data_IF_784991008331
#
_entry.id   IF_784991008331
#
_cell.length_a   1.000
_cell.length_b   1.000
_cell.length_c   1.000
_cell.angle_alpha   90.00
_cell.angle_beta   90.00
_cell.angle_gamma   90.00
#
_symmetry.space_group_name_H-M   'P 1'
#
loop_
_entity.id
_entity.type
_entity.pdbx_description
1 polymer ?
#
# COMPACT_ATOMS: atom_id res chain seq x y z
N UNK A 1 -9.69 -6.59 15.65
CA UNK A 1 -8.17 -7.34 15.55
C UNK A 1 -8.42 -8.80 16.06
N UNK A 2 -8.45 -9.15 17.52
CA UNK A 2 -8.23 -10.96 17.80
C UNK A 2 -9.18 -11.98 16.87
N UNK A 3 -10.35 -11.34 16.15
CA UNK A 3 -11.41 -12.03 15.95
C UNK A 3 -11.40 -11.78 14.30
N UNK A 4 -10.60 -10.79 13.71
CA UNK A 4 -10.23 -11.16 12.09
C UNK A 4 -9.08 -12.45 11.96
N UNK A 5 -8.07 -11.82 12.80
CA UNK A 5 -7.01 -12.90 13.11
C UNK A 5 -7.54 -14.43 13.08
N UNK A 6 -8.55 -15.14 13.95
CA UNK A 6 -8.74 -16.01 14.19
C UNK A 6 -9.70 -16.48 12.72
N UNK A 7 -9.78 -15.66 12.33
CA UNK A 7 -10.85 -15.86 10.66
C UNK A 7 -10.32 -16.43 10.14
N UNK A 8 -8.88 -15.33 9.58
CA UNK A 8 -7.94 -15.52 8.56
C UNK A 8 -7.13 -16.86 8.51
N UNK A 9 -6.93 -17.51 10.14
CA UNK A 9 -6.37 -18.73 10.22
C UNK A 9 -6.79 -19.72 9.65
N UNK A 10 -8.71 -19.58 10.78
CA UNK A 10 -9.40 -20.62 9.62
C UNK A 10 -9.81 -20.50 8.48
N UNK A 11 -9.27 -19.33 7.63
CA UNK A 11 -9.64 -19.60 6.23
C UNK A 11 -8.26 -20.13 5.27
N UNK A 12 -7.49 -21.38 6.06
CA UNK A 12 -6.90 -22.31 5.52
C UNK A 12 -5.93 -21.69 4.21
N UNK A 13 -5.28 -20.40 3.87
CA UNK A 13 -4.35 -20.01 2.67
C UNK A 13 -3.99 -18.72 3.46
N UNK A 14 -2.59 -19.52 4.50
CA UNK A 14 -1.93 -18.11 4.78
C UNK A 14 -0.62 -18.82 5.58
N UNK A 15 0.71 -18.46 5.70
CA UNK A 15 1.38 -18.29 6.78
C UNK A 15 1.03 -17.04 7.43
N UNK A 16 1.08 -17.24 8.83
CA UNK A 16 0.84 -16.45 10.26
C UNK A 16 1.00 -14.77 9.48
N UNK A 17 -0.41 -14.36 10.56
CA UNK A 17 -1.28 -13.27 9.90
C UNK A 17 -0.45 -12.11 10.69
N UNK A 18 0.30 -12.47 11.83
CA UNK A 18 0.83 -11.50 13.03
C UNK A 18 1.74 -10.21 12.26
N UNK A 19 2.43 -10.59 11.29
CA UNK A 19 3.21 -9.33 10.87
C UNK A 19 2.45 -8.88 9.81
N UNK A 20 1.38 -8.93 9.10
CA UNK A 20 0.55 -8.72 8.37
C UNK A 20 -0.38 -7.62 9.03
N UNK A 21 -0.95 -7.82 10.04
CA UNK A 21 -1.62 -7.75 11.11
C UNK A 21 -0.55 -5.98 11.78
N UNK A 22 0.85 -6.34 11.63
CA UNK A 22 1.55 -5.32 12.21
C UNK A 22 1.70 -4.32 11.15
N UNK A 23 2.04 -4.94 10.03
CA UNK A 23 2.00 -3.76 8.85
C UNK A 23 0.82 -3.08 8.55
N UNK A 24 -0.09 -3.41 8.74
CA UNK A 24 -1.91 -2.60 8.57
C UNK A 24 -2.11 -1.91 10.23
N UNK A 25 -1.67 -2.20 10.93
CA UNK A 25 -1.79 -1.17 12.00
C UNK A 25 -0.25 -0.36 12.31
N UNK A 26 0.89 -0.61 11.78
CA UNK A 26 1.51 0.60 11.60
C UNK A 26 1.28 1.62 10.51
N UNK A 27 0.87 1.21 9.29
CA UNK A 27 0.68 2.37 8.35
C UNK A 27 -0.96 2.86 8.21
N UNK A 28 -1.99 2.71 9.04
CA UNK A 28 -2.72 3.22 9.65
C UNK A 28 -2.39 4.32 10.70
N UNK A 29 -1.38 3.72 11.47
CA UNK A 29 -0.97 4.74 12.60
C UNK A 29 -0.36 5.99 11.64
N UNK A 30 1.16 5.63 11.30
CA UNK A 30 1.16 6.73 10.23
C UNK A 30 0.42 7.42 9.37
N UNK A 31 -0.32 7.26 8.67
CA UNK A 31 -1.46 7.95 8.18
C UNK A 31 -2.23 8.76 8.87
N UNK A 32 -2.69 8.21 10.20
CA UNK A 32 -3.00 9.38 11.58
C UNK A 32 -2.38 10.14 11.96
N UNK A 33 -1.55 10.04 12.28
CA UNK A 33 -0.36 11.07 12.11
C UNK A 33 -0.18 11.98 11.62
N UNK A 34 -0.08 11.34 10.13
CA UNK A 34 -0.04 11.90 8.89
C UNK A 34 -0.99 13.15 8.79
N UNK A 35 -2.25 13.06 8.65
CA UNK A 35 -3.62 13.65 9.22
C UNK A 35 -3.84 14.48 10.04
N UNK A 36 -3.14 14.22 10.82
CA UNK A 36 -3.19 15.06 11.87
C UNK A 36 -2.30 16.54 11.48
N UNK A 37 -0.99 16.06 11.24
CA UNK A 37 0.12 17.03 10.88
C UNK A 37 -0.29 17.54 9.37
N UNK A 38 -1.19 17.36 8.64
CA UNK A 38 -1.37 18.09 7.73
C UNK A 38 -2.09 19.18 7.95
N UNK A 39 -2.74 18.72 8.64
CA UNK A 39 -3.99 20.15 9.11
C UNK A 39 -3.33 21.30 9.72
N UNK A 40 -2.11 21.28 10.52
CA UNK A 40 -1.06 22.57 10.62
C UNK A 40 0.09 22.71 9.81
N UNK A 41 0.63 21.82 9.13
CA UNK A 41 1.68 22.05 8.03
C UNK A 41 1.53 22.50 6.99
N UNK A 42 -0.34 22.27 6.17
CA UNK A 42 -0.49 22.81 5.03
C UNK A 42 0.29 22.34 4.02
N UNK A 43 0.96 20.76 4.33
CA UNK A 43 1.48 20.21 2.79
C UNK A 43 0.76 19.64 2.00
N UNK A 44 0.29 20.25 0.58
CA UNK A 44 -0.20 18.93 -0.05
C UNK A 44 -0.74 17.90 -0.06
N UNK A 45 0.81 17.18 0.47
CA UNK A 45 0.83 15.35 0.13
C UNK A 45 1.91 15.21 1.27
N UNK A 46 1.47 13.84 1.51
CA UNK A 46 2.40 12.90 2.26
C UNK A 46 2.82 11.86 1.80
N UNK A 47 4.13 11.78 2.68
CA UNK A 47 4.77 10.40 2.05
C UNK A 47 4.70 9.52 3.03
N UNK A 48 4.43 8.41 3.25
CA UNK A 48 4.62 7.24 3.80
C UNK A 48 5.88 6.26 3.49
N UNK A 49 7.14 5.87 3.94
CA UNK A 49 7.64 4.71 3.67
C UNK A 49 7.89 3.84 4.60
N UNK A 50 8.23 2.43 4.13
CA UNK A 50 8.46 1.24 5.14
C UNK A 50 10.12 1.73 5.51
N UNK A 51 10.29 1.34 6.63
CA UNK A 51 11.68 1.30 7.41
C UNK A 51 12.56 0.90 6.30
N UNK A 52 12.53 -0.25 5.44
CA UNK A 52 13.86 -0.39 5.06
C UNK A 52 13.95 0.36 3.16
N UNK A 53 13.19 1.18 3.41
CA UNK A 53 12.97 1.70 1.85
C UNK A 53 13.96 3.06 2.18
N UNK A 54 14.79 3.32 1.03
CA UNK A 54 14.79 4.40 0.64
C UNK A 54 14.66 5.34 -0.40
N UNK A 55 14.86 6.61 -0.58
CA UNK A 55 14.37 7.34 -2.28
C UNK A 55 15.96 7.15 -2.21
N UNK A 56 15.78 6.78 -4.10
CA UNK A 56 16.93 7.15 -4.33
C UNK A 56 17.82 8.83 -4.83
N UNK A 57 19.30 9.11 -5.22
CA UNK A 57 19.76 9.58 -5.34
C UNK A 57 19.25 11.29 -6.03
N UNK A 58 18.10 10.41 -7.09
CA UNK A 58 17.44 12.17 -7.86
C UNK A 58 16.29 12.20 -7.47
N UNK A 59 15.77 11.22 -6.37
CA UNK A 59 14.13 11.58 -6.45
C UNK A 59 13.35 12.53 -6.28
N UNK A 60 14.08 13.40 -5.92
CA UNK A 60 13.66 15.48 -5.97
C UNK A 60 13.18 15.11 -7.56
N UNK A 61 13.98 15.20 -8.49
CA UNK A 61 13.89 15.36 -9.57
C UNK A 61 13.16 14.67 -10.37
N UNK A 62 12.89 13.63 -10.16
CA UNK A 62 11.92 12.34 -11.01
C UNK A 62 10.26 12.84 -10.57
N UNK A 63 10.40 12.91 -9.26
CA UNK A 63 9.43 13.43 -8.33
C UNK A 63 8.74 14.39 -8.99
N UNK A 64 9.81 15.96 -8.79
CA UNK A 64 9.15 16.84 -10.23
C UNK A 64 8.63 16.28 -11.39
N UNK A 65 9.45 15.91 -12.20
CA UNK A 65 8.86 15.60 -13.61
C UNK A 65 7.71 14.74 -13.10
N UNK A 66 7.29 13.47 -13.12
CA UNK A 66 6.42 12.61 -12.62
C UNK A 66 4.98 13.89 -12.70
N UNK A 67 4.99 14.11 -11.36
CA UNK A 67 3.84 15.65 -11.31
C UNK A 67 3.73 16.46 -12.02
N UNK A 68 4.61 16.92 -13.11
CA UNK A 68 4.56 17.83 -13.71
C UNK A 68 4.69 17.64 -14.70
N UNK A 69 4.47 16.62 -15.36
CA UNK A 69 4.86 15.68 -17.17
C UNK A 69 3.85 14.96 -17.29
N UNK A 70 3.85 14.17 -16.34
CA UNK A 70 2.82 13.15 -16.69
C UNK A 70 1.46 12.77 -15.56
N UNK A 71 1.78 13.37 -14.66
CA UNK A 71 0.41 12.88 -13.29
C UNK A 71 -0.48 13.55 -13.78
N UNK A 72 -1.82 12.69 -13.94
CA UNK A 72 -3.25 13.17 -14.40
C UNK A 72 -3.43 14.11 -12.35
N UNK A 73 -4.24 15.20 -12.95
CA UNK A 73 -4.72 16.27 -11.57
C UNK A 73 -5.08 15.79 -10.98
N UNK A 74 -6.16 14.67 -11.13
CA UNK A 74 -7.07 13.92 -10.63
C UNK A 74 -6.33 13.16 -9.02
N UNK A 75 -5.17 12.59 -9.60
CA UNK A 75 -4.46 11.63 -8.40
C UNK A 75 -4.99 12.11 -7.09
N UNK A 76 -4.97 10.52 -6.47
CA UNK A 76 -5.80 11.10 -4.58
C UNK A 76 -4.12 10.19 -4.08
N UNK A 77 -3.74 8.94 -4.57
CA UNK A 77 -2.69 7.91 -4.32
C UNK A 77 -1.97 7.92 -5.41
N UNK A 78 -0.34 7.43 -5.43
CA UNK A 78 0.59 7.18 -5.69
C UNK A 78 1.41 6.34 -5.23
N UNK A 79 1.53 4.94 -5.80
CA UNK A 79 2.73 4.03 -5.05
C UNK A 79 3.97 4.52 -5.82
N UNK A 80 5.53 4.45 -5.31
CA UNK A 80 6.75 5.17 -5.33
C UNK A 80 7.19 4.24 -6.71
N UNK A 81 6.80 3.05 -6.16
CA UNK A 81 7.33 1.31 -6.49
C UNK A 81 6.49 0.47 -6.48
N UNK A 82 6.34 -0.88 -7.57
CA UNK A 82 5.16 -1.42 -7.66
C UNK A 82 6.10 -2.63 -8.04
N UNK A 83 5.48 -3.71 -7.53
CA UNK A 83 5.95 -5.43 -8.00
C UNK A 83 4.60 -5.66 -8.83
N UNK A 84 4.32 -6.45 -9.71
CA UNK A 84 3.52 -7.42 -10.44
C UNK A 84 2.45 -6.28 -10.42
N UNK A 85 2.12 -4.89 -11.43
CA UNK A 85 1.05 -3.98 -11.47
C UNK A 85 0.07 -4.58 -12.21
N UNK A 86 -1.48 -4.12 -12.28
CA UNK A 86 -2.42 -4.66 -12.62
C UNK A 86 -3.03 -3.21 -12.57
N UNK A 87 -3.56 -2.87 -13.87
CA UNK A 87 -3.86 -1.33 -14.26
C UNK A 87 -3.87 -1.20 -15.60
N UNK A 88 -4.21 0.22 -16.41
CA UNK A 88 -3.84 0.72 -17.47
C UNK A 88 -2.52 1.66 -17.73
N UNK A 89 -1.57 1.37 -18.25
CA UNK A 89 -0.67 2.49 -18.51
C UNK A 89 -1.03 3.79 -19.13
N UNK A 90 -0.48 4.82 -18.89
CA UNK A 90 -1.20 6.41 -19.01
C UNK A 90 -0.05 6.89 -19.28
N UNK A 91 1.24 6.62 -19.18
CA UNK A 91 2.73 7.07 -19.71
C UNK A 91 3.76 5.96 -19.58
N UNK A 92 5.08 5.91 -19.86
CA UNK A 92 6.24 5.23 -19.73
C UNK A 92 6.37 5.16 -18.50
N UNK A 93 6.32 6.16 -17.36
CA UNK A 93 6.13 6.15 -16.34
C UNK A 93 5.31 6.01 -15.11
N UNK A 94 4.14 5.95 -15.32
CA UNK A 94 3.09 5.61 -14.91
C UNK A 94 1.79 4.70 -15.23
N UNK A 95 1.07 3.96 -14.15
CA UNK A 95 -0.02 3.49 -14.34
C UNK A 95 -0.88 4.01 -13.59
N UNK A 96 -2.31 3.63 -14.05
CA UNK A 96 -3.33 3.98 -13.49
C UNK A 96 -3.72 2.17 -12.71
N UNK A 97 -3.99 2.31 -11.44
CA UNK A 97 -4.73 1.53 -11.05
C UNK A 97 -5.83 1.26 -11.23
N UNK A 98 -6.59 -0.31 -11.05
CA UNK A 98 -7.97 -0.54 -11.60
C UNK A 98 -8.16 -1.86 -10.47
N UNK A 99 -9.16 -2.33 -10.00
CA UNK A 99 -9.53 -3.24 -9.23
C UNK A 99 -9.38 -4.53 -10.24
N UNK A 100 -8.36 -5.44 -9.76
CA UNK A 100 -8.33 -6.68 -10.32
C UNK A 100 -9.62 -7.71 -10.12
N UNK A 101 -10.31 -7.71 -11.74
CA UNK A 101 -11.43 -8.52 -12.16
C UNK A 101 -11.15 -10.24 -11.75
N UNK A 102 -9.75 -10.53 -11.50
CA UNK A 102 -9.35 -11.93 -11.48
C UNK A 102 -9.67 -12.28 -9.76
N UNK A 103 -10.06 -10.98 -9.13
CA UNK A 103 -9.67 -10.82 -7.27
C UNK A 103 -10.64 -9.86 -7.17
N UNK A 104 -12.43 -10.10 -7.46
CA UNK A 104 -13.15 -9.75 -6.83
C UNK A 104 -13.36 -9.07 -5.39
N UNK A 105 -14.13 -7.93 -5.26
CA UNK A 105 -13.57 -7.22 -4.16
C UNK A 105 -14.55 -8.05 -2.82
N UNK A 106 -14.95 -9.24 -3.23
CA UNK A 106 -15.93 -10.12 -2.30
C UNK A 106 -15.03 -11.36 -1.93
N UNK A 107 -13.53 -11.23 -2.60
CA UNK A 107 -12.63 -12.88 -2.31
C UNK A 107 -11.32 -11.68 -2.25
N UNK A 108 -10.98 -10.67 -2.70
CA UNK A 108 -10.26 -10.35 -1.95
C UNK A 108 -8.10 -10.76 -1.89
N UNK A 109 -8.54 -11.75 -2.97
CA UNK A 109 -7.60 -12.94 -2.71
C UNK A 109 -6.48 -12.62 -3.39
N UNK A 110 -5.03 -12.47 -3.13
CA UNK A 110 -3.60 -11.82 -3.77
C UNK A 110 -3.51 -10.69 -3.90
N UNK A 111 -2.32 -9.94 -3.06
CA UNK A 111 -1.73 -8.68 -3.48
C UNK A 111 -1.26 -8.52 -5.16
N UNK A 112 -2.39 -8.10 -5.76
CA UNK A 112 -2.11 -7.65 -7.31
C UNK A 112 -1.54 -5.87 -6.84
N UNK A 113 -0.69 -5.17 -7.83
CA UNK A 113 -0.01 -3.93 -7.35
C UNK A 113 0.88 -4.35 -5.78
N UNK A 114 1.55 -4.99 -5.34
CA UNK A 114 2.97 -4.99 -4.05
C UNK A 114 3.50 -3.46 -3.83
N UNK A 115 3.13 -2.63 -3.34
CA UNK A 115 3.47 -1.50 -3.66
C UNK A 115 3.10 -0.55 -2.34
N UNK A 116 3.09 -0.91 -1.39
CA UNK A 116 2.64 0.03 0.45
C UNK A 116 4.24 0.56 0.80
N UNK A 117 5.52 0.12 0.43
CA UNK A 117 6.72 -0.13 0.62
C UNK A 117 6.57 1.44 0.92
N UNK A 118 6.29 2.18 -0.83
CA UNK A 118 6.52 3.94 -0.41
C UNK A 118 5.39 4.65 -1.42
N UNK A 119 4.45 5.29 -0.35
CA UNK A 119 3.03 5.65 -0.81
C UNK A 119 3.08 7.07 -0.91
N UNK A 120 3.12 8.04 -1.78
CA UNK A 120 2.22 9.15 -1.49
C UNK A 120 0.58 9.32 -1.85
N UNK A 121 0.13 10.61 -0.68
CA UNK A 121 -1.07 10.52 -0.45
C UNK A 121 -1.37 12.12 -0.37
N UNK A 122 -2.40 12.84 -1.47
CA UNK A 122 -3.11 13.88 -1.47
C UNK A 122 -3.51 14.06 -0.28
N UNK A 123 -3.02 14.98 0.74
CA UNK A 123 -3.25 15.17 2.21
C UNK A 123 -5.09 15.71 2.06
N UNK A 124 -5.35 16.11 1.21
CA UNK A 124 -6.95 16.55 1.81
C UNK A 124 -7.86 15.02 1.57
N UNK A 125 -6.99 14.34 0.59
CA UNK A 125 -7.95 12.79 0.43
C UNK A 125 -7.79 11.74 1.52
N UNK A 126 -6.74 12.38 2.13
CA UNK A 126 -6.02 11.60 3.22
C UNK A 126 -6.83 10.91 4.09
N UNK A 127 -7.96 11.33 4.71
CA UNK A 127 -8.68 11.56 5.62
C UNK A 127 -9.88 10.17 5.39
N UNK A 128 -10.62 10.63 4.24
CA UNK A 128 -11.01 9.87 3.80
C UNK A 128 -10.81 8.30 3.16
N UNK A 129 -9.34 7.98 2.75
CA UNK A 129 -8.85 6.79 2.54
C UNK A 129 -8.61 6.29 3.47
N UNK A 130 -8.13 6.98 4.46
CA UNK A 130 -7.58 6.12 5.81
C UNK A 130 -8.59 5.54 6.46
N UNK A 131 -10.19 6.34 6.37
CA UNK A 131 -11.17 5.18 6.84
C UNK A 131 -11.62 4.19 6.40
N UNK A 132 -11.64 4.68 5.09
CA UNK A 132 -12.06 3.59 4.10
C UNK A 132 -11.60 2.14 4.29
N UNK A 133 -10.17 2.57 4.05
CA UNK A 133 -8.79 1.30 3.71
C UNK A 133 -9.46 0.60 5.42
N UNK A 134 -9.43 1.54 6.35
CA UNK A 134 -9.46 0.81 7.90
C UNK A 134 -10.57 0.37 7.87
N UNK A 135 -11.85 0.55 7.21
CA UNK A 135 -12.75 -0.66 7.42
C UNK A 135 -12.74 -1.94 6.43
N UNK A 136 -12.14 -1.46 5.12
CA UNK A 136 -11.99 -2.83 4.22
C UNK A 136 -11.01 -3.75 5.24
N UNK A 137 -9.68 -3.26 5.44
CA UNK A 137 -8.58 -4.30 6.18
C UNK A 137 -9.20 -4.96 7.71
N UNK A 138 -10.51 -4.69 8.19
CA UNK A 138 -10.75 -4.87 9.36
C UNK A 138 -12.24 -5.60 9.45
N UNK A 139 -12.79 -5.73 8.30
CA UNK A 139 -13.80 -7.03 7.89
C UNK A 139 -13.47 -7.66 8.24
N UNK A 140 -14.42 -8.70 9.03
CA UNK A 140 -13.97 -10.24 9.74
C UNK A 140 -14.69 -10.89 8.23
N UNK A 141 -15.69 -10.51 7.58
CA UNK A 141 -16.09 -11.40 6.14
C UNK A 141 -15.62 -11.55 5.06
N UNK A 142 -14.19 -10.01 5.50
CA UNK A 142 -13.11 -10.05 3.63
C UNK A 142 -11.58 -10.62 4.65
N UNK A 143 -11.56 -11.28 5.55
CA UNK A 143 -10.15 -11.42 5.99
C UNK A 143 -9.16 -11.52 5.08
N UNK A 144 -8.53 -11.70 4.06
CA UNK A 144 -7.69 -11.52 3.42
C UNK A 144 -7.43 -9.94 2.91
N UNK A 145 -8.35 -9.09 3.18
CA UNK A 145 -8.04 -7.68 2.83
C UNK A 145 -7.20 -7.08 4.34
N UNK A 146 -7.24 -7.81 5.02
CA UNK A 146 -6.10 -7.28 6.23
C UNK A 146 -4.71 -6.58 5.61
N UNK A 147 -4.29 -7.84 4.40
CA UNK A 147 -2.94 -7.15 3.33
C UNK A 147 -3.73 -5.62 3.18
N UNK A 148 -2.23 -4.48 3.21
CA UNK A 148 -2.35 -3.32 2.78
C UNK A 148 -2.15 -3.10 1.22
N UNK A 149 -2.14 -4.24 0.54
CA UNK A 149 -1.69 -4.30 -1.14
C UNK A 149 -3.30 -4.15 -1.79
N UNK A 150 -3.44 -5.56 -1.12
CA UNK A 150 -4.92 -5.69 -1.53
C UNK A 150 -5.98 -4.85 -0.97
N UNK A 151 -6.04 -4.28 0.18
CA UNK A 151 -6.91 -3.24 0.60
C UNK A 151 -6.88 -2.15 -0.67
N UNK A 152 -5.55 -1.60 -0.86
CA UNK A 152 -5.77 -0.85 -1.78
C UNK A 152 -6.13 -0.55 -2.95
N UNK A 153 -5.81 -2.08 -4.12
CA UNK A 153 -6.18 -2.70 -5.05
C UNK A 153 -7.55 -3.14 -5.12
N UNK A 154 -8.21 -3.17 -3.94
CA UNK A 154 -10.17 -4.08 -3.93
C UNK A 154 -10.53 -2.25 -4.17
N UNK A 155 -9.84 -1.27 -3.36
CA UNK A 155 -10.64 -0.11 -3.28
C UNK A 155 -10.02 1.20 -4.77
N UNK A 156 -9.06 0.38 -5.47
CA UNK A 156 -8.95 2.08 -6.36
C UNK A 156 -9.81 1.77 -7.52
N UNK A 157 -10.97 1.64 -7.56
CA UNK A 157 -12.34 2.27 -7.76
C UNK A 157 -12.91 3.30 -6.89
N UNK A 158 -12.77 3.54 -5.83
CA UNK A 158 -13.29 4.36 -4.98
C UNK A 158 -12.17 5.61 -4.67
N UNK A 159 -11.33 5.35 -5.40
CA UNK A 159 -10.02 6.95 -5.18
C UNK A 159 -9.60 6.67 -6.62
N UNK A 160 -8.55 7.74 -7.00
CA UNK A 160 -7.97 8.13 -7.94
C UNK A 160 -6.06 7.59 -7.66
N UNK A 161 -5.97 5.76 -7.80
CA UNK A 161 -4.66 5.11 -7.37
C UNK A 161 -4.23 5.43 -8.42
N UNK A 162 -2.61 5.53 -8.97
CA UNK A 162 -1.72 5.25 -9.42
C UNK A 162 -0.27 4.58 -9.33
N UNK A 163 0.47 4.22 -9.66
CA UNK A 163 1.52 3.31 -9.38
C UNK A 163 2.79 4.02 -10.25
N UNK A 164 3.81 3.87 -9.89
CA UNK A 164 5.26 3.96 -10.52
C UNK A 164 5.60 2.65 -11.15
N UNK A 165 5.43 2.59 -12.51
CA UNK A 165 6.25 1.01 -13.14
C UNK A 165 7.63 0.56 -12.89
N UNK A 166 7.60 -0.57 -12.68
CA UNK A 166 9.05 -1.34 -12.32
C UNK A 166 9.59 -0.91 -13.53
N UNK A 167 9.44 -0.97 -15.01
CA UNK A 167 9.95 -0.71 -15.79
C UNK A 167 11.29 0.57 -15.62
N UNK A 168 10.79 1.82 -14.86
CA UNK A 168 11.44 2.42 -14.23
C UNK A 168 12.55 1.92 -13.68
N UNK A 169 13.71 1.84 -14.17
CA UNK A 169 14.85 1.61 -13.49
C UNK A 169 16.09 2.76 -12.70
N UNK A 170 15.98 3.10 -11.70
CA UNK A 170 16.27 2.45 -10.39
C UNK A 170 14.82 2.60 -9.86
N UNK A 171 13.46 3.26 -10.03
CA UNK A 171 12.47 3.57 -9.64
C UNK A 171 12.69 4.66 -9.14
N UNK A 172 11.61 4.90 -7.53
CA UNK A 172 11.84 5.89 -7.18
C UNK A 172 12.64 5.91 -5.73
N UNK A 173 12.10 4.88 -5.23
CA UNK A 173 12.55 4.52 -3.72
C UNK A 173 13.35 3.08 -4.22
N UNK A 174 14.61 2.35 -3.15
CA UNK A 174 15.23 1.45 -2.97
C UNK A 174 14.85 0.58 -1.81
N UNK A 175 15.18 -0.65 -1.71
CA UNK A 175 15.43 -1.26 -0.46
C UNK A 175 16.58 -1.06 -0.15
N UNK A 176 16.97 -1.23 1.48
CA UNK A 176 17.91 -1.26 2.05
C UNK A 176 19.01 -2.26 2.08
N UNK A 177 18.45 -3.58 1.68
CA UNK A 177 19.39 -4.78 1.73
C UNK A 177 18.59 -5.65 2.97
N UNK A 178 17.69 -4.53 4.11
CA UNK A 178 17.40 -5.47 4.78
C UNK A 178 16.30 -6.12 5.04
N UNK A 179 16.22 -7.26 6.13
CA UNK A 179 14.96 -8.14 5.90
C UNK A 179 13.88 -7.88 6.85
N UNK A 180 12.74 -7.85 5.42
CA UNK A 180 11.96 -7.09 6.22
C UNK A 180 11.22 -7.97 7.68
N UNK A 181 10.47 -6.93 8.85
CA UNK A 181 10.09 -7.35 9.70
C UNK A 181 8.85 -8.27 9.90
N UNK A 182 8.20 -8.20 8.51
CA UNK A 182 6.72 -9.06 8.20
C UNK A 182 7.12 -10.05 8.28
N UNK A 183 7.90 -10.49 7.14
CA UNK A 183 8.51 -11.66 7.38
C UNK A 183 9.38 -12.65 8.27
N UNK A 184 10.10 -12.03 8.57
CA UNK A 184 11.21 -12.23 10.52
C UNK A 184 9.85 -12.80 11.08
N UNK A 185 8.44 -12.14 11.43
CA UNK A 185 7.55 -12.53 12.44
C UNK A 185 6.68 -13.62 11.94
N UNK A 186 6.41 -13.51 10.73
CA UNK A 186 5.27 -14.39 9.55
C UNK A 186 6.25 -16.22 10.21
N UNK A 187 7.36 -15.77 9.49
CA UNK A 187 8.72 -17.16 9.99
C UNK A 187 9.06 -17.47 11.19
N UNK A 188 8.88 -16.42 12.41
CA UNK A 188 9.36 -16.77 13.37
C UNK A 188 7.77 -17.89 14.10
N UNK A 189 6.55 -17.61 13.57
CA UNK A 189 5.70 -18.18 14.31
C UNK A 189 5.24 -19.67 13.86
N UNK A 190 6.16 -19.96 12.59
CA UNK A 190 5.88 -20.87 11.82
C UNK A 190 6.60 -22.21 13.26
N UNK A 191 7.41 -21.92 13.58
CA UNK A 191 8.08 -22.69 14.64
C UNK A 191 7.68 -23.26 15.74
N UNK A 192 6.59 -22.48 16.31
CA UNK A 192 5.40 -22.76 17.68
C UNK A 192 4.37 -23.89 17.01
N UNK A 193 4.15 -24.47 16.48
CA UNK A 193 3.50 -25.15 16.49
C UNK A 193 3.81 -26.74 16.68
N UNK A 194 4.30 -26.65 18.05
CA UNK A 194 4.40 -28.04 18.50
C UNK A 194 3.54 -28.37 19.33
#
# INVERSE_FOLDING_TARGET
>A
AQSIARTQRKAGDGPNILGTMGCAAAHRRAMGIATNKSRYTKKPMVMILEDDQNPVYDFKVKMYRLLHNEMPCDWDVLSLHTLCPHGVCLSKHLLRIVPDDRAPESRCRHGSNLAFYGMVYRAEQLPRILSMLWKKMWDPNRPFCLDIDVALASASDQFVYYAVSDNLLPGFVMDDGSASSRVNINNKNQGLSE
#
